data_IF_460319960482
#
_entry.id   IF_460319960482
#
_cell.length_a   1.000
_cell.length_b   1.000
_cell.length_c   1.000
_cell.angle_alpha   90.00
_cell.angle_beta   90.00
_cell.angle_gamma   90.00
#
_symmetry.space_group_name_H-M   'P 1'
#
loop_
_entity.id
_entity.type
_entity.pdbx_description
1 polymer ?
#
# COMPACT_ATOMS: atom_id res chain seq x y z
N UNK A 1 -1.47 -37.42 -8.48
CA UNK A 1 -0.68 -37.13 -7.45
C UNK A 1 -0.36 -35.29 -8.06
N UNK A 2 -0.60 -34.42 -7.27
CA UNK A 2 -0.56 -33.34 -7.30
C UNK A 2 0.37 -33.02 -6.72
N UNK A 3 1.63 -32.52 -7.25
CA UNK A 3 2.50 -32.48 -6.25
C UNK A 3 2.72 -30.76 -5.57
N UNK A 4 1.97 -30.90 -4.23
CA UNK A 4 2.36 -29.51 -3.47
C UNK A 4 3.50 -28.93 -3.97
N UNK A 5 3.90 -27.46 -4.32
CA UNK A 5 4.67 -26.43 -4.23
C UNK A 5 4.20 -25.71 -3.30
N UNK A 6 4.35 -25.72 -1.70
CA UNK A 6 4.10 -25.18 -1.10
C UNK A 6 4.22 -23.42 -0.63
N UNK A 7 5.24 -23.07 -1.25
CA UNK A 7 5.34 -21.84 -1.25
C UNK A 7 5.34 -20.90 -2.57
N UNK A 8 4.94 -21.40 -3.85
CA UNK A 8 4.58 -20.38 -4.82
C UNK A 8 3.96 -19.07 -5.08
N UNK A 9 3.96 -18.42 -5.46
CA UNK A 9 3.27 -17.02 -5.69
C UNK A 9 1.98 -17.09 -6.50
N UNK A 10 0.65 -16.77 -5.72
CA UNK A 10 -0.61 -17.57 -5.63
C UNK A 10 -1.10 -15.96 -6.13
N UNK A 11 -1.83 -15.67 -7.56
CA UNK A 11 -2.81 -14.56 -7.51
C UNK A 11 -3.82 -14.67 -6.23
N UNK A 12 -4.12 -13.47 -6.06
CA UNK A 12 -5.41 -12.88 -4.19
C UNK A 12 -6.58 -14.18 -4.99
N UNK A 13 -6.78 -13.72 -5.85
CA UNK A 13 -8.53 -14.47 -6.41
C UNK A 13 -8.42 -15.84 -5.96
N UNK A 14 -7.25 -16.84 -6.18
CA UNK A 14 -6.97 -18.22 -5.99
C UNK A 14 -6.98 -18.45 -4.37
N UNK A 15 -6.64 -17.57 -3.74
CA UNK A 15 -6.61 -17.37 -2.15
C UNK A 15 -7.81 -17.06 -1.87
N UNK A 16 -8.26 -16.38 -2.24
CA UNK A 16 -9.52 -15.72 -2.11
C UNK A 16 -10.25 -16.83 -2.05
N UNK A 17 -10.51 -17.33 -3.09
CA UNK A 17 -11.80 -18.57 -3.34
C UNK A 17 -11.43 -19.93 -2.23
N UNK A 18 -10.12 -20.11 -1.92
CA UNK A 18 -9.86 -20.56 -0.56
C UNK A 18 -10.45 -20.72 0.47
N UNK A 19 -10.27 -19.23 0.94
CA UNK A 19 -10.93 -18.35 2.09
C UNK A 19 -12.41 -18.61 1.90
N UNK A 20 -12.99 -18.17 1.01
CA UNK A 20 -14.56 -18.35 0.71
C UNK A 20 -14.93 -19.28 0.77
N UNK A 21 -14.54 -20.61 0.43
CA UNK A 21 -14.64 -22.45 0.23
C UNK A 21 -14.59 -22.87 1.87
N UNK A 22 -13.26 -22.42 2.03
CA UNK A 22 -13.22 -23.01 3.82
C UNK A 22 -14.18 -22.42 4.72
N UNK A 23 -14.35 -21.30 4.92
CA UNK A 23 -15.72 -20.32 5.32
C UNK A 23 -17.15 -20.90 5.06
N UNK A 24 -17.11 -20.77 3.92
CA UNK A 24 -18.51 -21.26 3.47
C UNK A 24 -18.95 -22.97 3.86
N UNK A 25 -17.76 -24.25 4.04
CA UNK A 25 -18.11 -25.00 4.13
C UNK A 25 -17.51 -25.72 5.56
N UNK A 26 -16.97 -24.68 6.30
CA UNK A 26 -16.70 -24.75 7.56
C UNK A 26 -15.13 -25.58 7.71
N UNK A 27 -14.02 -25.75 6.69
CA UNK A 27 -12.94 -26.35 6.29
C UNK A 27 -11.95 -25.03 7.14
N UNK A 28 -11.97 -25.02 8.30
CA UNK A 28 -11.04 -24.51 9.36
C UNK A 28 -9.58 -24.09 9.09
N UNK A 29 -9.04 -25.35 8.95
CA UNK A 29 -7.30 -25.49 8.36
C UNK A 29 -7.24 -24.63 6.85
N UNK A 30 -8.19 -24.80 6.18
CA UNK A 30 -8.10 -23.84 4.65
C UNK A 30 -8.26 -22.72 4.94
N UNK A 31 -9.19 -22.14 5.20
CA UNK A 31 -9.52 -21.03 5.52
C UNK A 31 -8.35 -20.28 6.30
N UNK A 32 -7.70 -21.11 8.00
CA UNK A 32 -6.68 -20.62 8.45
C UNK A 32 -5.54 -20.45 7.46
N UNK A 33 -5.04 -21.77 6.32
CA UNK A 33 -4.32 -21.61 5.69
C UNK A 33 -3.94 -20.30 4.25
N UNK A 34 -5.40 -20.16 4.18
CA UNK A 34 -5.44 -19.19 3.07
C UNK A 34 -5.56 -17.81 3.98
N UNK A 35 -5.97 -17.43 5.40
CA UNK A 35 -5.80 -16.44 6.18
C UNK A 35 -4.47 -15.79 5.98
N UNK A 36 -2.90 -16.91 6.77
CA UNK A 36 -2.08 -16.52 6.68
C UNK A 36 -1.27 -15.86 5.55
N UNK A 37 -1.33 -16.50 4.06
CA UNK A 37 -1.27 -15.88 3.08
C UNK A 37 -1.95 -14.67 2.92
N UNK A 38 -2.99 -14.30 3.04
CA UNK A 38 -3.62 -13.09 2.86
C UNK A 38 -2.73 -12.06 4.07
N UNK A 39 -2.25 -12.24 5.33
CA UNK A 39 -1.78 -11.56 6.59
C UNK A 39 -0.37 -11.15 6.18
N UNK A 40 0.31 -11.78 4.96
CA UNK A 40 1.65 -11.85 4.37
C UNK A 40 1.65 -10.23 3.52
N UNK A 41 0.67 -9.81 3.11
CA UNK A 41 0.11 -8.82 2.31
C UNK A 41 -0.69 -7.81 2.69
N UNK A 42 -1.81 -7.93 4.04
CA UNK A 42 -2.62 -7.62 4.85
C UNK A 42 -2.22 -7.53 6.22
N UNK A 43 -1.39 -7.21 6.32
CA UNK A 43 -0.53 -7.00 7.93
C UNK A 43 -0.93 -5.86 8.75
N UNK A 44 -0.88 -5.75 9.93
CA UNK A 44 -0.99 -4.52 10.68
C UNK A 44 0.07 -4.23 11.21
N UNK A 45 1.19 -4.38 11.04
CA UNK A 45 2.86 -4.01 11.42
C UNK A 45 3.24 -3.47 10.80
N UNK A 46 3.69 -2.41 10.62
CA UNK A 46 4.90 -1.77 9.65
C UNK A 46 5.87 -2.89 9.06
N UNK A 47 6.70 -3.07 10.19
CA UNK A 47 8.21 -4.18 10.31
C UNK A 47 7.38 -5.41 9.49
N UNK A 48 6.40 -5.97 9.68
CA UNK A 48 5.92 -6.54 8.76
C UNK A 48 5.93 -6.23 7.64
N UNK A 49 5.29 -5.09 6.72
CA UNK A 49 5.15 -4.12 5.34
C UNK A 49 6.40 -4.29 4.96
N UNK A 50 7.40 -3.49 5.59
CA UNK A 50 8.66 -3.49 5.09
C UNK A 50 9.32 -4.91 4.93
N UNK A 51 9.29 -6.03 5.68
CA UNK A 51 9.75 -7.27 5.02
C UNK A 51 8.98 -8.36 4.21
N UNK A 52 7.70 -8.26 4.54
CA UNK A 52 6.91 -9.46 3.51
C UNK A 52 6.55 -8.94 2.52
N UNK A 53 6.23 -7.59 2.13
CA UNK A 53 5.17 -6.88 1.29
C UNK A 53 5.95 -5.86 0.63
N UNK A 54 5.58 -5.50 -0.76
CA UNK A 54 6.21 -4.79 -1.50
C UNK A 54 5.26 -3.86 -2.19
N UNK A 55 4.94 -2.51 -2.25
CA UNK A 55 4.30 -1.75 -3.39
C UNK A 55 5.22 -1.69 -4.77
N UNK A 56 4.64 -1.86 -5.78
CA UNK A 56 5.52 -2.03 -6.44
C UNK A 56 4.17 -2.10 -8.34
N UNK A 57 5.08 -1.41 -9.03
CA UNK A 57 4.21 -1.10 -10.65
C UNK A 57 4.33 -2.70 -10.91
N UNK A 58 3.21 -2.72 -11.56
CA UNK A 58 2.71 -3.82 -12.13
C UNK A 58 2.20 -3.35 -13.43
N UNK A 59 2.96 -4.65 -14.36
CA UNK A 59 2.31 -4.29 -16.21
C UNK A 59 1.37 -5.54 -16.46
N UNK A 60 0.37 -5.64 -16.85
CA UNK A 60 -0.36 -6.42 -17.22
C UNK A 60 0.32 -6.97 -18.44
N UNK A 61 0.32 -8.30 -18.85
CA UNK A 61 1.04 -8.73 -20.39
C UNK A 61 0.33 -8.27 -20.99
N UNK A 62 1.08 -8.17 -21.93
CA UNK A 62 0.31 -6.66 -23.11
C UNK A 62 0.15 -6.25 -22.95
N UNK A 63 -0.02 -5.44 -21.65
CA UNK A 63 -0.77 -3.76 -21.35
C UNK A 63 0.45 -2.60 -21.22
N UNK A 64 -0.23 -1.67 -21.54
CA UNK A 64 0.45 -0.25 -22.15
C UNK A 64 0.17 -0.13 -20.55
N UNK A 65 -0.76 -0.20 -19.51
CA UNK A 65 -1.01 1.13 -18.26
C UNK A 65 -0.41 0.09 -16.98
N UNK A 66 0.62 0.99 -16.20
CA UNK A 66 1.02 -0.31 -14.96
C UNK A 66 0.13 0.53 -14.25
N UNK A 67 -0.15 -0.77 -12.99
CA UNK A 67 -0.91 -0.09 -11.77
C UNK A 67 -0.07 -0.20 -10.51
N UNK A 68 -0.32 0.38 -9.71
CA UNK A 68 0.44 -0.05 -8.07
C UNK A 68 -0.12 -1.29 -7.41
N UNK A 69 0.88 -2.36 -7.62
CA UNK A 69 0.02 -3.70 -7.03
C UNK A 69 0.72 -3.80 -5.39
N UNK A 70 0.42 -4.65 -4.67
CA UNK A 70 1.09 -5.49 -3.31
C UNK A 70 1.07 -6.75 -3.75
N UNK A 71 2.77 -7.51 -3.95
CA UNK A 71 2.87 -8.58 -3.36
C UNK A 71 4.13 -8.88 -2.20
N UNK A 72 3.62 -10.18 -1.60
CA UNK A 72 4.74 -10.65 -0.74
C UNK A 72 5.45 -12.21 -2.01
N UNK A 73 6.06 -12.96 -1.22
CA UNK A 73 6.82 -14.23 -1.32
C UNK A 73 5.64 -15.00 -1.73
N UNK A 74 4.39 -14.81 -1.48
CA UNK A 74 3.47 -15.91 -1.13
C UNK A 74 2.32 -15.31 -2.22
N UNK A 75 1.95 -14.21 -1.99
CA UNK A 75 -0.04 -13.69 -2.60
C UNK A 75 0.70 -12.27 -3.68
N UNK A 76 -0.29 -12.46 -4.54
CA UNK A 76 0.04 -11.09 -5.71
C UNK A 76 -1.55 -10.59 -5.63
N UNK A 77 -1.11 -9.17 -4.77
CA UNK A 77 -3.02 -8.68 -4.94
C UNK A 77 -2.67 -7.43 -5.89
N UNK A 78 -3.90 -7.19 -7.17
CA UNK A 78 -4.11 -6.35 -8.30
C UNK A 78 -5.30 -5.63 -7.74
N UNK A 79 -4.69 -4.50 -7.56
CA UNK A 79 -6.15 -3.72 -7.07
C UNK A 79 -7.11 -3.62 -7.71
N UNK A 80 -7.05 -3.42 -8.83
CA UNK A 80 -8.12 -3.44 -9.99
C UNK A 80 -8.81 -4.43 -10.16
N UNK A 81 -8.63 -5.41 -9.65
CA UNK A 81 -9.46 -6.93 -9.81
C UNK A 81 -9.93 -7.25 -8.07
N UNK A 82 -8.60 -6.91 -7.36
CA UNK A 82 -9.15 -8.11 -6.15
C UNK A 82 -8.86 -6.89 -4.79
N UNK A 83 -8.91 -5.65 -4.51
CA UNK A 83 -9.07 -4.84 -3.96
C UNK A 83 -10.83 -5.01 -3.27
N UNK A 84 -11.83 -4.40 -3.61
CA UNK A 84 -13.00 -4.33 -3.29
C UNK A 84 -12.82 -6.26 -2.58
N UNK A 85 -12.55 -7.34 -3.84
CA UNK A 85 -13.02 -8.17 -2.62
C UNK A 85 -12.54 -8.37 -1.61
N UNK A 86 -11.17 -7.95 -1.40
CA UNK A 86 -9.85 -7.91 0.01
C UNK A 86 -11.21 -7.41 0.84
N UNK A 87 -11.74 -6.36 0.72
CA UNK A 87 -12.17 -5.89 1.85
C UNK A 87 -13.89 -6.50 2.38
N UNK A 88 -14.79 -7.15 1.31
CA UNK A 88 -15.55 -7.96 1.47
C UNK A 88 -15.43 -9.52 2.34
N UNK A 89 -14.12 -9.66 1.81
CA UNK A 89 -13.61 -10.98 2.47
C UNK A 89 -13.20 -10.79 3.64
N UNK A 90 -12.59 -10.00 4.05
CA UNK A 90 -12.06 -10.15 5.63
C UNK A 90 -13.46 -9.23 6.56
N UNK A 91 -14.72 -8.55 5.90
CA UNK A 91 -15.55 -8.58 6.79
C UNK A 91 -16.39 -9.90 6.92
N UNK A 92 -16.52 -10.48 5.76
CA UNK A 92 -16.76 -11.99 5.90
C UNK A 92 -16.19 -13.19 6.71
N UNK A 93 -14.81 -13.01 6.88
CA UNK A 93 -14.34 -13.89 8.32
C UNK A 93 -14.34 -13.13 9.19
N UNK A 94 -14.39 -12.09 9.40
CA UNK A 94 -14.28 -11.19 10.71
C UNK A 94 -12.60 -10.68 11.13
N UNK A 95 -11.84 -10.71 10.68
CA UNK A 95 -10.44 -11.06 10.60
C UNK A 95 -10.30 -9.08 10.52
N UNK A 96 -10.53 -8.27 11.34
CA UNK A 96 -10.69 -6.70 11.15
C UNK A 96 -9.25 -6.52 11.44
N UNK A 97 -8.00 -6.41 11.82
CA UNK A 97 -6.73 -6.24 11.34
C UNK A 97 -6.60 -6.20 9.78
N UNK A 98 -6.81 -7.10 9.01
CA UNK A 98 -6.14 -6.50 7.22
C UNK A 98 -7.67 -5.45 6.92
N UNK A 99 -8.04 -4.93 7.70
CA UNK A 99 -9.56 -4.03 6.80
C UNK A 99 -8.26 -2.59 6.34
N UNK A 100 -7.74 -2.07 7.21
CA UNK A 100 -6.52 -0.96 7.09
C UNK A 100 -5.74 -1.13 5.53
N UNK A 101 -5.34 -2.45 5.06
CA UNK A 101 -4.34 -2.08 4.04
C UNK A 101 -5.63 -2.72 2.83
N UNK A 102 -6.47 -3.37 2.67
CA UNK A 102 -7.47 -3.61 2.49
C UNK A 102 -8.20 -2.37 1.52
N UNK A 103 -8.79 -1.44 2.65
CA UNK A 103 -9.68 0.01 2.55
C UNK A 103 -8.36 0.89 1.78
N UNK A 104 -6.95 0.60 1.81
CA UNK A 104 -6.01 1.54 1.34
C UNK A 104 -6.07 1.01 -0.02
N UNK A 105 -6.30 -0.24 -0.43
CA UNK A 105 -6.35 -0.75 -2.16
C UNK A 105 -7.37 -0.18 -2.62
N UNK A 106 -8.63 -0.13 -2.12
CA UNK A 106 -9.93 0.02 -2.63
C UNK A 106 -9.71 1.82 -2.85
N UNK A 107 -9.17 2.50 -1.98
CA UNK A 107 -8.45 4.32 -2.30
C UNK A 107 -7.79 4.40 -3.56
N UNK A 108 -7.22 3.26 -4.14
CA UNK A 108 -6.46 3.50 -5.21
C UNK A 108 -6.93 3.58 -6.76
N UNK A 109 -8.49 3.06 -6.65
CA UNK A 109 -9.39 2.52 -7.55
C UNK A 109 -9.52 3.89 -8.37
N UNK A 110 -10.05 3.60 -9.49
CA UNK A 110 -10.76 5.04 -10.25
C UNK A 110 -12.63 5.00 -9.07
N UNK A 111 -12.78 6.00 -9.16
CA UNK A 111 -14.57 6.71 -8.92
C UNK A 111 -15.28 6.03 -9.18
N UNK A 112 -15.28 5.62 -10.72
CA UNK A 112 -16.54 4.74 -11.14
C UNK A 112 -16.34 3.15 -11.24
N UNK A 113 -15.01 3.27 -10.63
CA UNK A 113 -14.48 1.41 -10.39
C UNK A 113 -15.05 1.33 -8.86
N UNK A 114 -15.04 2.14 -8.04
CA UNK A 114 -15.79 2.43 -6.60
C UNK A 114 -16.90 1.78 -6.67
N UNK A 115 -17.79 2.97 -7.60
CA UNK A 115 -19.22 3.12 -8.00
C UNK A 115 -20.07 1.87 -8.36
N UNK A 116 -19.20 1.18 -9.68
CA UNK A 116 -19.78 0.22 -10.22
C UNK A 116 -19.62 -1.19 -9.75
N UNK A 117 -18.20 -1.45 -9.16
CA UNK A 117 -17.44 -2.71 -8.51
C UNK A 117 -16.61 -3.37 -9.74
N UNK A 118 -15.99 -4.42 -8.91
CA UNK A 118 -15.09 -5.17 -9.61
C UNK A 118 -15.83 -6.51 -10.48
N UNK A 119 -15.80 -6.71 -11.74
CA UNK A 119 -16.16 -8.21 -12.07
C UNK A 119 -15.59 -9.66 -11.68
N UNK A 120 -16.82 -9.70 -10.91
CA UNK A 120 -17.15 -11.19 -11.10
C UNK A 120 -17.48 -12.08 -11.98
N UNK A 121 -16.77 -13.37 -12.20
CA UNK A 121 -16.95 -14.30 -13.28
C UNK A 121 -18.24 -14.53 -13.66
N UNK A 122 -18.87 -14.52 -14.66
CA UNK A 122 -20.56 -14.91 -14.94
C UNK A 122 -21.19 -13.58 -14.62
N UNK A 123 -20.69 -12.50 -15.09
CA UNK A 123 -21.28 -11.26 -14.95
C UNK A 123 -22.12 -10.99 -13.06
N UNK A 124 -21.52 -11.43 -12.36
CA UNK A 124 -21.54 -10.83 -11.07
C UNK A 124 -20.74 -9.93 -10.63
N UNK A 125 -20.75 -8.95 -9.86
CA UNK A 125 -19.62 -7.55 -9.22
C UNK A 125 -19.62 -7.97 -8.19
N UNK A 126 -18.33 -7.58 -7.59
CA UNK A 126 -18.25 -7.37 -6.61
C UNK A 126 -18.00 -5.77 -6.11
N UNK A 127 -19.16 -5.53 -5.37
CA UNK A 127 -19.32 -4.39 -4.85
C UNK A 127 -19.24 -4.37 -3.15
N UNK A 128 -18.66 -2.74 -3.15
CA UNK A 128 -18.26 -2.28 -1.39
C UNK A 128 -19.99 -2.06 -1.29
N UNK A 129 -20.29 -2.22 0.25
CA UNK A 129 -21.63 -1.68 0.74
C UNK A 129 -21.28 -0.55 0.91
N UNK A 130 -22.59 0.61 1.63
CA UNK A 130 -22.89 1.86 1.07
C UNK A 130 -21.86 2.21 2.10
N UNK A 131 -22.00 1.64 3.29
CA UNK A 131 -21.28 2.54 4.19
C UNK A 131 -19.80 2.16 4.32
N UNK A 132 -18.83 1.20 3.71
CA UNK A 132 -17.66 0.36 3.45
C UNK A 132 -17.28 1.97 2.11
N UNK A 133 -18.33 1.92 0.92
CA UNK A 133 -18.05 2.67 -0.25
C UNK A 133 -17.54 4.64 0.53
N UNK A 134 -18.94 5.08 1.40
CA UNK A 134 -18.65 6.26 2.05
C UNK A 134 -17.48 6.53 2.89
N UNK A 135 -16.67 5.32 3.28
CA UNK A 135 -15.71 5.28 4.36
C UNK A 135 -14.50 5.69 3.09
N UNK A 136 -14.57 4.75 2.23
CA UNK A 136 -13.19 4.56 1.16
C UNK A 136 -13.52 6.05 0.38
N UNK A 137 -14.25 6.74 -0.05
CA UNK A 137 -14.19 7.66 -0.73
C UNK A 137 -13.75 9.00 0.19
N UNK A 138 -14.58 9.07 1.29
CA UNK A 138 -13.69 10.24 3.04
C UNK A 138 -12.34 9.81 2.96
N UNK A 139 -11.98 8.35 3.48
CA UNK A 139 -10.17 7.88 3.02
C UNK A 139 -9.30 8.55 2.24
N UNK A 140 -9.88 8.62 1.10
CA UNK A 140 -9.54 8.77 -0.13
C UNK A 140 -8.96 10.18 -0.23
N UNK A 141 -9.56 10.91 0.00
CA UNK A 141 -9.29 12.27 0.04
C UNK A 141 -7.95 12.58 1.20
N UNK A 142 -7.81 12.45 2.50
CA UNK A 142 -7.27 12.16 3.86
C UNK A 142 -5.96 11.79 2.85
N UNK A 143 -5.91 10.35 2.54
CA UNK A 143 -4.72 9.71 2.09
C UNK A 143 -4.04 10.70 1.14
N UNK A 144 -4.80 10.99 -0.21
CA UNK A 144 -4.17 11.90 -1.25
C UNK A 144 -3.75 13.62 -0.65
N UNK A 145 -4.13 13.79 0.48
CA UNK A 145 -3.28 14.63 1.13
C UNK A 145 -2.22 14.41 1.84
N UNK A 146 -1.96 13.24 2.44
CA UNK A 146 -0.60 13.14 2.94
C UNK A 146 0.42 12.39 1.99
N UNK A 147 -0.20 11.81 0.65
CA UNK A 147 0.40 11.38 -0.42
C UNK A 147 1.57 12.59 -0.74
N UNK A 148 0.68 13.91 -0.82
CA UNK A 148 1.25 15.31 -1.55
C UNK A 148 2.64 15.74 -0.49
N UNK A 149 1.97 15.72 0.69
CA UNK A 149 2.53 16.34 1.98
C UNK A 149 3.74 15.42 2.51
N UNK A 150 3.81 14.09 2.22
CA UNK A 150 4.86 13.40 2.33
C UNK A 150 5.57 13.74 0.99
N UNK A 151 5.38 13.38 -0.54
CA UNK A 151 6.50 13.59 -1.28
C UNK A 151 7.48 15.27 -0.92
N UNK A 152 6.65 15.58 -0.53
CA UNK A 152 6.88 17.62 -0.41
C UNK A 152 7.80 17.28 0.70
N UNK A 153 7.53 16.86 2.04
CA UNK A 153 9.04 16.60 2.99
C UNK A 153 10.23 16.22 3.02
N UNK A 154 9.85 14.81 1.82
CA UNK A 154 11.03 14.49 1.40
C UNK A 154 12.00 15.23 0.44
N UNK A 155 11.70 16.31 -0.34
CA UNK A 155 12.10 17.35 -0.80
C UNK A 155 12.86 18.51 -0.68
N UNK A 156 12.37 19.00 1.53
CA UNK A 156 12.58 19.88 2.02
C UNK A 156 14.32 20.34 2.01
N UNK A 157 15.09 21.26 1.42
CA UNK A 157 16.45 21.77 1.62
C UNK A 157 16.46 22.15 2.87
N UNK A 158 15.92 22.01 4.09
CA UNK A 158 15.86 22.40 5.12
C UNK A 158 16.92 21.45 5.88
N UNK A 159 16.48 19.82 5.15
CA UNK A 159 16.60 18.57 5.41
C UNK A 159 17.58 18.35 5.29
N UNK A 160 18.95 18.92 4.49
CA UNK A 160 20.27 18.24 4.70
C UNK A 160 20.95 17.79 5.42
N UNK A 161 21.83 16.76 5.03
CA UNK A 161 22.12 15.97 5.95
C UNK A 161 23.16 16.43 6.78
N UNK A 162 23.27 15.90 7.92
CA UNK A 162 24.73 17.12 8.87
C UNK A 162 26.12 16.39 8.82
N UNK A 163 26.10 15.43 7.68
CA UNK A 163 27.54 14.87 7.66
C UNK A 163 27.59 15.91 5.45
N UNK A 164 26.71 16.40 5.24
CA UNK A 164 26.46 17.24 3.65
C UNK A 164 27.91 17.56 3.63
N UNK A 165 28.85 17.54 3.03
CA UNK A 165 30.19 18.20 2.12
C UNK A 165 29.98 18.98 1.12
N UNK A 166 28.96 19.29 0.73
CA UNK A 166 28.48 19.82 -0.70
C UNK A 166 27.51 20.79 -0.20
N UNK A 167 26.96 20.95 0.94
CA UNK A 167 25.86 22.05 0.90
C UNK A 167 24.80 23.07 0.26
N UNK A 168 25.52 23.65 -0.37
CA UNK A 168 25.38 24.97 -1.67
C UNK A 168 24.72 23.97 -2.80
N UNK A 169 25.37 22.72 -3.06
CA UNK A 169 24.93 22.07 -4.45
C UNK A 169 23.95 21.17 -3.71
N UNK A 170 23.91 20.66 -2.99
CA UNK A 170 22.75 19.15 -2.43
C UNK A 170 21.17 20.49 -2.14
N UNK A 171 21.41 21.73 -1.42
CA UNK A 171 20.72 22.37 -1.52
C UNK A 171 19.54 22.65 -2.80
N UNK A 172 20.82 23.45 -3.87
CA UNK A 172 19.89 23.85 -5.36
C UNK A 172 19.67 22.23 -5.70
N UNK A 173 19.80 21.49 -5.69
CA UNK A 173 19.50 19.76 -5.78
C UNK A 173 18.01 19.51 -5.33
N UNK A 174 17.83 19.79 -3.94
CA UNK A 174 16.53 19.67 -3.34
C UNK A 174 15.69 20.62 -3.64
N UNK A 175 15.90 21.81 -3.76
CA UNK A 175 15.31 22.83 -4.19
C UNK A 175 14.77 22.78 -5.81
N UNK A 176 15.87 22.03 -6.45
CA UNK A 176 15.12 21.76 -7.39
C UNK A 176 13.94 20.51 -7.76
N UNK A 177 14.25 19.34 -6.97
CA UNK A 177 13.53 18.35 -6.95
C UNK A 177 12.25 18.93 -6.25
N UNK A 178 12.49 19.34 -5.63
CA UNK A 178 10.62 20.07 -4.53
C UNK A 178 9.92 20.92 -5.56
N UNK A 179 10.76 21.66 -6.79
CA UNK A 179 9.51 23.13 -7.43
C UNK A 179 9.04 21.48 -8.25
N UNK A 180 10.02 20.56 -9.01
CA UNK A 180 9.94 19.79 -10.04
C UNK A 180 8.48 18.71 -9.55
N UNK A 181 8.67 18.82 -7.94
CA UNK A 181 7.50 17.82 -7.77
C UNK A 181 6.25 18.76 -7.62
N UNK A 182 6.18 20.14 -6.64
CA UNK A 182 5.35 20.71 -6.76
C UNK A 182 4.43 21.08 -8.20
N UNK A 183 4.92 21.07 -9.19
CA UNK A 183 4.89 21.47 -10.90
C UNK A 183 3.80 20.35 -10.97
N UNK A 184 4.45 18.89 -10.73
CA UNK A 184 3.55 17.44 -10.77
C UNK A 184 2.04 17.48 -10.21
N UNK A 185 1.95 18.01 -8.59
CA UNK A 185 1.23 17.65 -8.10
C UNK A 185 0.25 19.02 -8.31
N UNK A 186 0.66 20.07 -9.11
CA UNK A 186 -0.36 20.92 -9.74
C UNK A 186 -1.23 20.37 -10.88
N UNK A 187 -0.50 19.64 -11.44
CA UNK A 187 -0.64 18.72 -12.73
C UNK A 187 -1.44 17.52 -13.03
N UNK A 188 -1.37 16.58 -11.98
CA UNK A 188 -1.71 15.58 -11.64
C UNK A 188 -3.09 15.72 -10.62
N UNK A 189 -4.14 15.07 -10.73
CA UNK A 189 -5.30 14.42 -9.39
C UNK A 189 -4.38 13.43 -8.42
N UNK A 190 -4.38 13.60 -7.52
CA UNK A 190 -3.31 13.60 -6.52
C UNK A 190 -3.62 12.14 -6.24
N UNK A 191 -3.09 10.80 -6.49
CA UNK A 191 -3.75 9.75 -6.22
C UNK A 191 -3.00 9.47 -4.58
N UNK A 192 -3.72 8.66 -4.09
CA UNK A 192 -3.31 8.58 -2.36
C UNK A 192 -2.08 7.15 -2.68
N UNK A 193 -1.36 7.53 -3.12
CA UNK A 193 -0.04 6.62 -3.25
C UNK A 193 0.97 6.45 -2.18
N UNK A 194 0.33 6.50 -0.86
CA UNK A 194 1.26 7.10 0.44
C UNK A 194 2.38 5.63 0.70
N UNK A 195 2.28 4.84 0.26
CA UNK A 195 3.08 3.40 0.08
C UNK A 195 3.84 3.19 -1.21
N UNK A 196 3.93 4.15 -1.89
CA UNK A 196 5.07 3.56 -2.94
C UNK A 196 6.60 3.63 -2.63
N UNK A 197 6.94 2.74 -3.09
CA UNK A 197 8.42 2.81 -3.31
C UNK A 197 9.38 3.75 -3.75
N UNK A 198 10.00 4.47 -3.35
CA UNK A 198 10.28 5.75 -3.75
C UNK A 198 12.31 5.39 -3.88
N UNK A 199 12.32 4.32 -3.34
CA UNK A 199 14.05 4.40 -3.40
C UNK A 199 14.86 4.52 -4.27
N UNK A 200 14.66 4.02 -5.59
CA UNK A 200 14.77 4.12 -6.94
C UNK A 200 14.82 5.50 -7.35
N UNK A 201 13.96 6.17 -7.12
CA UNK A 201 13.60 7.83 -7.63
C UNK A 201 14.27 8.76 -6.82
N UNK A 202 14.26 8.45 -5.29
CA UNK A 202 15.67 9.17 -4.48
C UNK A 202 16.83 8.96 -4.65
N UNK A 203 17.45 7.58 -5.23
CA UNK A 203 18.59 7.24 -5.43
C UNK A 203 19.31 7.71 -7.01
N UNK A 204 18.33 8.29 -7.83
CA UNK A 204 18.58 8.80 -9.17
C UNK A 204 18.54 10.47 -9.37
N UNK A 205 18.84 10.44 -7.91
CA UNK A 205 18.90 12.49 -7.77
C UNK A 205 20.63 12.43 -7.38
N UNK A 206 21.25 11.05 -7.36
CA UNK A 206 22.54 11.34 -7.37
C UNK A 206 23.12 11.92 -8.67
N UNK A 207 22.68 11.95 -9.65
CA UNK A 207 22.83 12.44 -10.94
C UNK A 207 22.23 14.07 -11.13
N UNK A 208 21.40 14.26 -10.37
CA UNK A 208 21.08 15.53 -10.55
C UNK A 208 22.18 16.51 -9.18
N UNK A 209 22.87 15.59 -8.33
CA UNK A 209 24.22 16.63 -7.54
C UNK A 209 23.93 16.46 -6.16
N UNK A 210 22.95 15.86 -5.48
CA UNK A 210 23.28 15.06 -4.47
C UNK A 210 24.00 14.71 -3.81
N UNK A 211 24.92 14.30 -2.77
CA UNK A 211 25.52 13.99 -2.35
C UNK A 211 25.41 12.38 -1.46
N UNK A 212 26.19 11.52 -0.76
CA UNK A 212 25.61 10.38 -0.73
C UNK A 212 24.67 10.71 0.80
N UNK A 213 25.52 11.60 1.47
CA UNK A 213 24.88 11.99 2.77
C UNK A 213 23.53 11.89 2.95
N UNK A 214 22.93 13.08 2.05
CA UNK A 214 21.98 13.69 2.06
C UNK A 214 20.82 12.66 1.22
N UNK A 215 21.65 11.29 0.00
CA UNK A 215 20.97 10.67 -0.09
C UNK A 215 19.73 9.87 0.71
N UNK A 216 20.73 9.43 1.79
CA UNK A 216 20.45 8.50 3.07
C UNK A 216 19.65 9.03 3.62
N UNK A 217 19.66 10.32 4.09
CA UNK A 217 18.72 11.16 4.84
C UNK A 217 17.69 11.58 4.38
N UNK A 218 17.44 11.83 2.63
CA UNK A 218 15.99 11.52 2.20
C UNK A 218 15.08 9.86 2.25
N UNK A 219 16.25 9.35 2.03
CA UNK A 219 15.75 7.61 2.02
C UNK A 219 14.98 7.46 3.52
N UNK A 220 16.05 7.67 4.87
CA UNK A 220 15.72 7.53 6.05
C UNK A 220 14.50 8.45 6.50
N UNK A 221 13.87 9.74 6.09
CA UNK A 221 12.58 10.43 6.21
C UNK A 221 11.84 9.03 5.29
N UNK A 222 12.02 8.84 3.74
CA UNK A 222 11.04 8.24 3.07
C UNK A 222 10.56 6.75 4.16
N UNK A 223 11.52 6.19 4.73
CA UNK A 223 10.79 5.27 5.84
C UNK A 223 9.86 5.10 6.99
N UNK A 224 10.42 6.68 7.40
CA UNK A 224 9.82 7.14 8.48
C UNK A 224 8.30 7.66 8.70
N UNK A 225 8.57 8.61 7.08
CA UNK A 225 7.27 9.27 6.47
C UNK A 225 6.12 7.67 6.45
N UNK A 226 6.72 6.77 5.85
CA UNK A 226 5.46 5.54 5.36
C UNK A 226 5.07 4.90 7.15
N UNK A 227 6.24 5.17 7.82
CA UNK A 227 5.71 4.88 9.42
C UNK A 227 4.93 5.55 10.04
N UNK A 228 5.17 6.48 9.60
CA UNK A 228 3.75 7.84 10.06
C UNK A 228 2.36 7.43 9.57
N UNK A 229 2.96 7.35 8.44
CA UNK A 229 1.55 6.92 7.64
C UNK A 229 0.68 6.22 8.11
N UNK A 230 1.26 5.35 8.05
CA UNK A 230 1.59 3.29 8.76
C UNK A 230 0.52 3.36 9.85
N UNK A 231 0.63 4.31 10.68
CA UNK A 231 0.54 4.33 12.10
C UNK A 231 -0.80 5.17 12.16
N UNK A 232 -1.20 5.96 11.28
CA UNK A 232 -2.26 7.00 11.23
C UNK A 232 -3.54 6.06 10.25
N UNK A 233 -3.05 5.27 9.50
CA UNK A 233 -4.21 4.60 8.39
C UNK A 233 -5.20 3.82 9.00
N UNK A 234 -5.56 3.54 9.93
CA UNK A 234 -7.08 2.98 10.46
C UNK A 234 -7.67 4.19 10.93
N UNK A 235 -7.02 5.27 11.27
CA UNK A 235 -7.35 6.73 11.55
C UNK A 235 -8.11 7.43 10.52
N UNK A 236 -7.02 7.67 9.19
CA UNK A 236 -7.55 7.51 8.57
C UNK A 236 -9.17 7.24 7.41
N UNK A 237 -8.49 6.15 7.92
CA UNK A 237 -10.13 5.41 7.25
C UNK A 237 -11.12 5.00 8.11
N UNK A 238 -11.04 5.70 9.38
CA UNK A 238 -12.21 5.88 10.41
C UNK A 238 -12.44 4.28 11.12
N UNK A 239 -11.23 3.75 10.92
CA UNK A 239 -11.23 2.22 11.52
C UNK A 239 -10.84 2.15 13.03
N UNK A 240 -11.77 1.54 14.28
CA UNK A 240 -11.10 0.94 15.29
C UNK A 240 -10.21 -0.13 15.19
N UNK A 241 -9.16 -0.10 14.80
CA UNK A 241 -8.19 -1.91 14.63
C UNK A 241 -7.01 -2.10 16.57
N UNK A 242 -7.62 -2.95 17.31
CA UNK A 242 -6.74 -2.58 18.37
C UNK A 242 -5.54 -3.55 17.92
N UNK A 243 -4.43 -3.26 18.73
CA UNK A 243 -3.04 -3.90 18.64
C UNK A 243 -2.22 -3.17 17.03
N UNK A 244 -2.85 -2.29 16.45
CA UNK A 244 -2.35 -1.86 15.53
C UNK A 244 -1.17 -0.72 15.34
N UNK A 245 0.10 -1.40 14.82
CA UNK A 245 1.30 -1.09 14.90
C UNK A 245 1.81 -1.90 16.19
N UNK A 246 1.19 -2.34 17.28
CA UNK A 246 2.10 -2.11 18.29
C UNK A 246 2.75 -3.35 18.20
N UNK A 247 3.80 -3.44 19.13
CA UNK A 247 4.75 -4.24 18.94
C UNK A 247 4.07 -5.02 20.40
N UNK A 248 4.37 -6.39 20.01
CA UNK A 248 3.66 -7.79 21.12
C UNK A 248 4.78 -7.38 22.15
N UNK A 249 5.16 -6.69 22.94
CA UNK A 249 5.87 -6.24 24.09
C UNK A 249 4.95 -5.95 25.49
N UNK A 250 3.64 -6.65 25.59
CA UNK A 250 3.05 -7.03 26.42
C UNK A 250 2.08 -8.19 26.94
N UNK A 251 2.90 -9.71 27.34
CA UNK A 251 2.61 -10.41 28.32
C UNK A 251 3.12 -10.53 29.47
N UNK A 252 2.51 -10.38 30.33
CA UNK A 252 3.28 -10.58 31.65
C UNK A 252 4.33 -11.77 32.19
#
# INVERSE_FOLDING_TARGET
>A
MLRENPGGLLPFHYVAAIVELGHKYQIDHLCAEGLDRMKTCFCHRFSTMQSTAEFGSMTPHGGTTSELGLYSSTLQVRPSRDAIRAVNLVRLVGEDSMLPVAFYLCTLLPVATLLSGTAMGRGLRHTLSGPDLALCLEARTRLAMRASQRVQSLWDPLCCSNKCFTANTCDAALWTHRRAQRQLDRAVQSIPSVFENLERRIRSAKADGLCEACIEAVLFRHVEEMRFIWKKLPEDLDLEIAGWDADNTAAP
#
